data_IF_563830621502
#
_entry.id   IF_563830621502
#
_cell.length_a   1.000
_cell.length_b   1.000
_cell.length_c   1.000
_cell.angle_alpha   90.00
_cell.angle_beta   90.00
_cell.angle_gamma   90.00
#
_symmetry.space_group_name_H-M   'P 1'
#
loop_
_entity.id
_entity.type
_entity.pdbx_description
1 polymer ?
#
# COMPACT_ATOMS: atom_id res chain seq x y z
N UNK A 1 -7.74 -6.85 -4.47
CA UNK A 1 -6.12 -7.43 -4.21
C UNK A 1 -5.34 -6.22 -4.64
N UNK A 2 -4.17 -6.64 -3.96
CA UNK A 2 -3.27 -5.94 -4.07
C UNK A 2 -2.12 -6.20 -5.46
N UNK A 3 -2.14 -4.79 -6.17
CA UNK A 3 -1.37 -4.99 -7.30
C UNK A 3 -0.42 -5.91 -7.90
N UNK A 4 0.40 -6.29 -7.28
CA UNK A 4 1.39 -7.72 -7.38
C UNK A 4 0.93 -8.50 -7.09
N UNK A 5 0.30 -8.73 -6.88
CA UNK A 5 -0.74 -10.69 -6.73
C UNK A 5 -2.15 -10.76 -7.95
N UNK A 6 -2.11 -9.20 -8.81
CA UNK A 6 -2.83 -9.01 -9.91
C UNK A 6 -2.50 -9.18 -11.32
N UNK A 7 -0.67 -8.60 -11.15
CA UNK A 7 0.00 -8.44 -12.24
C UNK A 7 -0.04 -9.77 -13.06
N UNK A 8 0.06 -10.83 -12.99
CA UNK A 8 0.19 -12.00 -13.71
C UNK A 8 -1.17 -12.45 -14.68
N UNK A 9 -2.21 -12.13 -13.66
CA UNK A 9 -3.70 -12.41 -14.26
C UNK A 9 -3.81 -11.08 -15.51
N UNK A 10 -3.25 -9.94 -14.89
CA UNK A 10 -3.68 -8.60 -15.81
C UNK A 10 -2.74 -8.66 -17.22
N UNK A 11 -1.55 -9.51 -16.90
CA UNK A 11 -0.05 -9.93 -18.32
C UNK A 11 -0.49 -11.15 -19.25
N UNK A 12 -1.32 -12.18 -18.67
CA UNK A 12 -1.62 -13.21 -19.47
C UNK A 12 -3.40 -12.99 -19.93
N UNK A 13 -3.90 -11.42 -19.49
CA UNK A 13 -5.17 -11.47 -20.26
C UNK A 13 -5.75 -11.82 -19.41
N UNK A 14 -6.10 -13.01 -18.22
CA UNK A 14 -7.28 -13.32 -17.57
C UNK A 14 -7.86 -12.07 -16.96
N UNK A 15 -7.79 -11.21 -16.59
CA UNK A 15 -8.05 -10.48 -15.58
C UNK A 15 -7.82 -9.22 -16.29
N UNK A 16 -9.19 -8.10 -15.86
CA UNK A 16 -8.92 -6.76 -16.65
C UNK A 16 -9.29 -5.56 -15.42
N UNK A 17 -8.29 -4.87 -15.16
CA UNK A 17 -8.03 -4.59 -13.70
C UNK A 17 -9.34 -3.21 -14.41
N UNK A 18 -9.93 -2.94 -13.29
CA UNK A 18 -11.28 -1.75 -13.44
C UNK A 18 -11.18 -0.24 -12.56
N UNK A 19 -10.24 -1.00 -11.36
CA UNK A 19 -10.17 0.62 -10.47
C UNK A 19 -9.56 0.32 -9.41
N UNK A 20 -8.90 1.14 -8.73
CA UNK A 20 -7.88 1.13 -7.59
C UNK A 20 -8.31 2.03 -6.68
N UNK A 21 -8.21 1.83 -5.49
CA UNK A 21 -8.35 2.50 -4.19
C UNK A 21 -7.49 3.54 -4.00
N UNK A 22 -6.60 3.70 -4.48
CA UNK A 22 -5.74 5.02 -4.21
C UNK A 22 -6.17 6.41 -4.54
N UNK A 23 -5.22 7.29 -4.28
CA UNK A 23 -5.64 8.97 -4.87
C UNK A 23 -5.34 9.38 -6.33
N UNK A 24 -4.26 8.05 -7.10
CA UNK A 24 -3.89 8.78 -8.37
C UNK A 24 -3.76 7.00 -8.95
N UNK A 25 -4.04 7.50 -10.24
CA UNK A 25 -4.45 6.11 -11.37
C UNK A 25 -3.21 5.09 -11.38
N UNK A 26 -3.22 4.00 -11.40
CA UNK A 26 -2.47 2.91 -11.36
C UNK A 26 -1.94 2.89 -12.94
N UNK A 27 -0.55 2.99 -13.10
CA UNK A 27 0.08 2.81 -14.31
C UNK A 27 1.15 1.55 -14.30
N UNK A 28 1.05 0.71 -13.65
CA UNK A 28 2.50 -0.39 -13.00
C UNK A 28 2.07 -1.66 -13.74
N UNK A 29 0.63 -1.57 -14.83
CA UNK A 29 0.26 -2.63 -15.60
C UNK A 29 0.80 -2.37 -17.27
N UNK A 30 1.46 -2.95 -17.75
CA UNK A 30 1.73 -2.54 -19.04
C UNK A 30 0.11 -2.09 -19.56
N UNK A 31 -0.21 -1.49 -20.88
CA UNK A 31 -1.31 -1.25 -21.31
C UNK A 31 -2.09 -0.24 -20.67
N UNK A 32 -2.54 -0.59 -19.55
CA UNK A 32 -3.49 -0.20 -18.32
C UNK A 32 -3.04 1.44 -18.00
N UNK A 33 -4.06 2.37 -17.91
CA UNK A 33 -4.12 3.75 -16.85
C UNK A 33 -5.41 2.94 -15.93
N UNK A 34 -5.30 2.61 -14.72
CA UNK A 34 -6.28 1.83 -14.43
C UNK A 34 -7.00 3.28 -13.50
N UNK A 35 -8.22 4.11 -13.44
CA UNK A 35 -8.92 4.59 -12.86
C UNK A 35 -9.13 4.62 -11.20
N UNK A 36 -9.21 5.45 -10.20
CA UNK A 36 -9.32 5.58 -8.63
C UNK A 36 -10.46 5.33 -8.88
N UNK A 37 -11.25 4.76 -7.82
CA UNK A 37 -12.51 4.33 -7.66
C UNK A 37 -13.40 5.67 -7.13
N UNK A 38 -12.32 7.02 -6.92
CA UNK A 38 -12.70 8.28 -6.45
C UNK A 38 -13.46 8.87 -7.92
N UNK A 39 -12.39 8.99 -8.88
CA UNK A 39 -12.83 9.51 -10.38
C UNK A 39 -13.75 8.47 -10.86
N UNK A 40 -14.49 7.43 -10.47
CA UNK A 40 -15.75 6.97 -11.02
C UNK A 40 -16.79 6.95 -9.63
N UNK A 41 -16.77 8.08 -8.85
CA UNK A 41 -17.82 9.02 -7.84
C UNK A 41 -17.83 8.62 -6.79
N UNK A 42 -16.75 7.52 -6.43
CA UNK A 42 -16.96 6.69 -4.78
C UNK A 42 -15.63 7.86 -3.81
N UNK A 43 -16.20 8.39 -3.10
CA UNK A 43 -15.58 9.03 -2.13
C UNK A 43 -14.76 8.14 -1.00
N UNK A 44 -13.98 7.09 -1.64
CA UNK A 44 -12.97 6.29 -0.93
C UNK A 44 -12.02 6.01 -1.24
N UNK A 45 -10.65 6.30 -0.54
CA UNK A 45 -9.18 5.56 -0.21
C UNK A 45 -8.86 5.09 0.03
N UNK A 46 -8.49 3.85 0.20
CA UNK A 46 -7.41 2.55 0.87
C UNK A 46 -6.69 2.24 1.09
N UNK A 47 -5.74 2.37 1.60
CA UNK A 47 -4.80 1.99 1.54
C UNK A 47 -4.42 0.96 2.57
N UNK A 48 -3.77 -0.35 1.83
CA UNK A 48 -2.93 -1.52 2.53
C UNK A 48 -1.48 -0.84 2.79
N UNK A 49 -1.03 -1.49 3.92
CA UNK A 49 0.30 -1.25 4.05
C UNK A 49 0.94 -2.64 4.58
N UNK A 50 2.74 -2.49 4.27
CA UNK A 50 3.13 -3.49 5.27
C UNK A 50 4.11 -2.89 6.14
N UNK A 51 4.23 -3.20 6.92
CA UNK A 51 4.93 -2.61 8.00
C UNK A 51 5.78 -3.41 9.02
N UNK A 52 7.19 -2.72 9.66
CA UNK A 52 7.84 -3.26 10.91
C UNK A 52 7.45 -2.84 11.66
N UNK A 53 7.59 -3.97 12.84
CA UNK A 53 7.45 -3.53 14.27
C UNK A 53 8.27 -4.19 14.90
N UNK A 54 8.84 -3.20 15.72
CA UNK A 54 9.60 -3.72 17.30
C UNK A 54 8.73 -3.83 18.49
N UNK A 55 9.33 -4.52 19.58
CA UNK A 55 8.58 -4.02 20.88
C UNK A 55 8.60 -2.80 21.25
N UNK A 56 7.96 -2.81 22.27
CA UNK A 56 7.87 -1.80 22.68
C UNK A 56 8.99 -0.74 23.42
N UNK A 57 9.65 -2.02 24.01
CA UNK A 57 10.45 -0.95 24.94
C UNK A 57 12.13 -1.65 24.44
N UNK A 58 12.06 -1.87 22.87
CA UNK A 58 13.18 -1.24 22.07
C UNK A 58 13.61 0.29 22.08
N UNK A 59 14.61 0.28 22.19
CA UNK A 59 15.11 1.98 22.83
C UNK A 59 14.68 2.86 21.32
N UNK A 60 14.91 3.75 21.88
CA UNK A 60 14.51 4.75 20.37
C UNK A 60 15.56 4.70 19.29
N UNK A 61 17.01 4.92 19.57
CA UNK A 61 18.03 4.57 18.83
C UNK A 61 18.35 3.55 18.05
N UNK A 62 17.65 2.54 18.78
CA UNK A 62 17.89 1.40 18.01
C UNK A 62 16.57 1.22 16.86
N UNK A 63 15.86 1.85 17.50
CA UNK A 63 14.70 2.17 16.38
C UNK A 63 14.56 2.79 15.16
N UNK A 64 15.63 3.72 15.46
CA UNK A 64 15.84 4.96 14.15
C UNK A 64 16.73 4.16 13.39
N UNK A 65 17.91 3.57 14.08
CA UNK A 65 19.22 3.11 13.32
C UNK A 65 18.60 1.79 12.16
N UNK A 66 17.47 1.33 12.52
CA UNK A 66 16.77 0.27 12.08
C UNK A 66 16.23 0.91 10.53
N UNK A 67 15.17 1.89 10.96
CA UNK A 67 14.54 2.81 10.39
C UNK A 67 15.60 3.59 9.09
N UNK A 68 16.86 3.58 9.57
CA UNK A 68 17.80 4.56 8.31
C UNK A 68 18.53 3.49 7.61
N UNK A 69 18.89 2.30 8.09
CA UNK A 69 19.27 1.09 7.56
C UNK A 69 17.98 0.62 6.34
N UNK A 70 16.91 0.64 6.53
CA UNK A 70 15.76 0.65 5.78
C UNK A 70 15.59 1.71 4.57
N UNK A 71 15.82 2.62 4.71
CA UNK A 71 16.01 3.69 4.23
C UNK A 71 17.16 4.11 3.35
N UNK A 72 18.58 3.83 3.55
CA UNK A 72 19.60 3.55 2.62
C UNK A 72 19.12 2.42 1.83
N UNK A 73 19.02 1.15 2.51
CA UNK A 73 18.65 0.07 1.12
C UNK A 73 17.90 0.29 0.39
N UNK A 74 16.70 0.89 0.50
CA UNK A 74 15.80 1.32 -0.68
C UNK A 74 16.21 2.44 -1.75
N UNK A 75 17.26 2.39 -1.87
CA UNK A 75 17.89 3.45 -2.53
C UNK A 75 18.18 2.96 -2.90
N UNK A 76 18.80 1.20 -2.92
CA UNK A 76 19.64 0.98 -3.94
C UNK A 76 19.46 0.25 -5.32
N UNK A 77 19.89 0.38 -6.14
CA UNK A 77 19.95 -0.06 -7.50
C UNK A 77 18.69 -1.97 -7.49
N UNK A 78 19.61 -2.56 -6.28
CA UNK A 78 19.25 -3.81 -5.76
C UNK A 78 17.56 -3.86 -5.24
N UNK A 79 17.17 -3.14 -4.65
CA UNK A 79 16.05 -2.74 -4.07
C UNK A 79 15.36 -2.40 -5.08
N UNK A 80 15.36 -1.63 -5.94
CA UNK A 80 14.53 -0.99 -7.20
C UNK A 80 14.33 -2.17 -8.11
N UNK A 81 15.08 -2.76 -8.03
CA UNK A 81 14.84 -4.18 -9.09
C UNK A 81 14.15 -5.05 -8.46
N UNK A 82 14.29 -5.50 -7.58
CA UNK A 82 13.29 -6.25 -6.59
C UNK A 82 12.28 -6.02 -6.56
N UNK A 83 11.80 -4.49 -5.91
CA UNK A 83 10.70 -3.75 -5.93
C UNK A 83 9.62 -4.21 -7.54
N UNK A 84 10.83 -3.52 -8.63
CA UNK A 84 10.22 -3.77 -9.71
C UNK A 84 9.72 -5.34 -10.22
N UNK A 85 10.66 -6.41 -9.85
CA UNK A 85 10.15 -7.74 -10.18
C UNK A 85 9.35 -8.12 -9.89
N UNK A 86 9.14 -7.58 -8.44
CA UNK A 86 7.97 -8.20 -7.63
C UNK A 86 6.33 -7.17 -7.90
N UNK A 87 6.65 -6.03 -9.15
CA UNK A 87 5.26 -5.47 -9.05
C UNK A 87 4.99 -4.72 -7.76
N UNK A 88 5.86 -4.33 -7.36
CA UNK A 88 5.84 -3.60 -5.77
C UNK A 88 6.13 -1.98 -5.88
N UNK A 89 5.29 -1.38 -5.54
CA UNK A 89 5.25 0.10 -5.43
C UNK A 89 5.62 0.47 -4.40
N UNK A 90 7.26 1.01 -3.67
CA UNK A 90 7.63 0.62 -2.09
C UNK A 90 7.10 2.60 -1.65
N UNK A 91 6.46 2.32 -0.79
CA UNK A 91 5.58 3.33 -0.14
C UNK A 91 6.25 3.80 0.84
N UNK A 92 7.33 4.63 1.88
CA UNK A 92 8.01 4.27 2.53
C UNK A 92 8.21 5.58 3.38
N UNK A 93 7.39 5.22 4.87
CA UNK A 93 7.12 6.56 5.48
C UNK A 93 7.29 6.10 7.18
N UNK A 94 7.44 6.91 7.83
CA UNK A 94 8.02 7.32 9.39
C UNK A 94 6.79 6.26 10.17
N UNK A 95 7.09 6.04 11.33
CA UNK A 95 6.23 5.28 12.22
C UNK A 95 5.07 5.63 12.77
N UNK A 96 5.18 7.25 12.75
CA UNK A 96 3.97 8.40 13.27
C UNK A 96 2.90 8.15 12.22
N UNK A 97 3.59 8.47 10.53
CA UNK A 97 2.52 8.34 9.42
C UNK A 97 2.14 7.06 9.63
N UNK A 98 2.68 6.00 9.60
CA UNK A 98 2.23 4.57 9.33
C UNK A 98 0.77 4.30 10.70
N UNK A 99 1.54 4.67 11.79
CA UNK A 99 0.17 4.59 12.79
C UNK A 99 -1.01 5.08 12.51
N UNK A 100 -1.11 6.73 11.99
CA UNK A 100 -2.26 7.24 11.34
C UNK A 100 -2.97 6.71 10.53
N UNK A 101 -2.16 6.14 9.17
CA UNK A 101 -2.84 5.33 7.95
C UNK A 101 -3.26 3.89 9.01
N UNK A 102 -3.12 3.12 9.53
CA UNK A 102 -3.36 2.14 10.35
C UNK A 102 -4.84 2.58 11.14
N UNK A 103 -5.02 3.42 11.73
CA UNK A 103 -6.01 4.14 12.38
C UNK A 103 -7.08 4.78 11.48
N UNK A 104 -6.43 5.07 10.55
CA UNK A 104 -7.56 6.26 9.47
C UNK A 104 -8.29 4.32 8.84
N UNK A 105 -7.44 3.98 8.49
CA UNK A 105 -8.16 2.37 7.44
C UNK A 105 -9.20 1.60 8.68
N UNK A 106 -8.17 1.64 10.21
CA UNK A 106 -9.75 1.29 11.24
C UNK A 106 -10.71 1.49 11.29
N UNK A 107 -11.17 2.90 11.16
CA UNK A 107 -12.39 3.89 11.68
C UNK A 107 -12.71 3.80 10.37
N UNK A 108 -12.06 3.07 9.16
CA UNK A 108 -13.22 3.55 8.21
C UNK A 108 -13.76 1.87 7.83
N UNK A 109 -13.39 1.04 8.20
CA UNK A 109 -13.71 -0.33 8.07
C UNK A 109 -14.78 -0.36 9.67
N UNK A 110 -14.41 0.14 10.84
CA UNK A 110 -15.80 0.50 11.53
C UNK A 110 -16.69 0.64 10.66
N UNK A 111 -17.07 2.23 10.83
CA UNK A 111 -18.21 3.18 9.68
C UNK A 111 -18.27 2.17 9.00
N UNK A 112 -17.69 1.42 7.96
CA UNK A 112 -18.75 0.28 7.13
C UNK A 112 -19.37 -0.66 7.75
N UNK A 113 -18.32 -1.55 8.74
CA UNK A 113 -19.04 -2.23 9.32
C UNK A 113 -20.83 -1.58 10.08
N UNK A 114 -20.58 -1.19 10.98
CA UNK A 114 -21.94 -0.03 12.00
C UNK A 114 -22.87 0.45 10.43
N UNK A 115 -22.52 0.66 9.56
CA UNK A 115 -23.51 1.05 8.34
C UNK A 115 -24.38 0.21 7.73
N UNK A 116 -23.28 -1.24 7.45
CA UNK A 116 -23.36 -2.60 6.55
C UNK A 116 -23.99 -3.76 7.61
N UNK A 117 -22.94 -4.24 8.45
CA UNK A 117 -23.41 -5.29 9.37
C UNK A 117 -24.11 -5.57 10.45
N UNK A 118 -23.84 -4.07 11.08
CA UNK A 118 -24.61 -3.89 12.30
C UNK A 118 -25.79 -3.61 12.56
N UNK A 119 -26.80 -5.25 12.50
CA UNK A 119 -28.35 -4.80 12.02
C UNK A 119 -28.43 -5.67 13.16
#
# INVERSE_FOLDING_TARGET
>A
APASVGAQYVEDESLVPIAVFSEENYTGYEGYDVPTVQSLGYDIVFHTCNFIMTKADVAPEDVAAIHQAILDYSETEEFKDLAKNANYIPYLEDGETVKQIILDASDLCKEAYDKYYAQ
#
